data_IF_923360887123
#
_entry.id   IF_923360887123
#
_cell.length_a   1.000
_cell.length_b   1.000
_cell.length_c   1.000
_cell.angle_alpha   90.00
_cell.angle_beta   90.00
_cell.angle_gamma   90.00
#
_symmetry.space_group_name_H-M   'P 1'
#
loop_
_entity.id
_entity.type
_entity.pdbx_description
1 polymer ?
#
# COMPACT_ATOMS: atom_id res chain seq x y z
N UNK A 1 -56.21 0.48 61.22
CA UNK A 1 -55.93 -0.44 60.26
C UNK A 1 -56.33 -0.63 58.84
N UNK A 2 -56.06 -0.13 58.21
CA UNK A 2 -56.61 -0.44 56.12
C UNK A 2 -55.34 -0.09 55.46
N UNK A 3 -54.27 -1.64 55.45
CA UNK A 3 -53.28 -1.38 54.61
C UNK A 3 -53.53 -1.44 53.23
N UNK A 4 -53.27 -0.41 51.95
CA UNK A 4 -53.55 -0.64 50.46
C UNK A 4 -52.23 -1.43 50.26
N UNK A 5 -52.58 -2.38 49.59
CA UNK A 5 -52.28 -3.23 48.82
C UNK A 5 -51.85 -2.42 47.28
N UNK A 6 -50.83 -1.93 47.09
CA UNK A 6 -50.52 -1.62 45.54
C UNK A 6 -49.59 -2.69 44.95
N UNK A 7 -49.97 -3.62 43.91
CA UNK A 7 -49.96 -4.40 42.45
C UNK A 7 -48.51 -3.71 41.85
N UNK A 8 -47.96 -4.74 41.83
CA UNK A 8 -46.72 -4.70 41.22
C UNK A 8 -46.62 -4.76 39.29
N UNK A 9 -47.14 -3.77 38.87
CA UNK A 9 -47.13 -3.09 37.58
C UNK A 9 -45.88 -2.71 36.60
N UNK A 10 -45.49 -2.13 37.52
CA UNK A 10 -43.66 -1.24 37.35
C UNK A 10 -42.88 -2.25 36.52
N UNK A 11 -42.41 -3.44 37.35
CA UNK A 11 -41.50 -4.35 36.66
C UNK A 11 -41.71 -5.27 35.51
N UNK A 12 -42.93 -4.95 34.57
CA UNK A 12 -43.01 -5.84 33.57
C UNK A 12 -42.72 -4.45 32.29
N UNK A 13 -42.87 -3.55 32.62
CA UNK A 13 -42.42 -2.17 31.20
C UNK A 13 -41.43 -2.42 31.55
N UNK A 14 -40.53 -2.18 32.57
CA UNK A 14 -38.97 -2.39 33.02
C UNK A 14 -38.31 -3.27 32.18
N UNK A 15 -38.40 -4.71 31.35
CA UNK A 15 -37.76 -5.61 30.49
C UNK A 15 -38.10 -5.40 29.08
N UNK A 16 -39.42 -4.81 28.74
CA UNK A 16 -40.00 -4.60 27.49
C UNK A 16 -38.63 -2.75 27.47
N UNK A 17 -38.67 -1.95 27.85
CA UNK A 17 -37.69 -1.29 27.62
C UNK A 17 -36.57 -1.52 27.77
N UNK A 18 -35.60 -2.32 28.39
CA UNK A 18 -34.54 -2.65 28.26
C UNK A 18 -34.07 -3.33 26.64
N UNK A 19 -35.34 -4.09 26.29
CA UNK A 19 -35.22 -4.99 25.06
C UNK A 19 -35.37 -4.05 24.07
N UNK A 20 -36.01 -2.80 24.28
CA UNK A 20 -36.22 -2.30 23.04
C UNK A 20 -34.94 -1.51 22.70
N UNK A 21 -34.91 -0.57 23.69
CA UNK A 21 -33.27 0.05 23.86
C UNK A 21 -32.10 -0.72 23.37
N UNK A 22 -31.58 -2.09 23.68
CA UNK A 22 -31.32 -3.09 23.21
C UNK A 22 -31.24 -3.18 21.74
N UNK A 23 -32.60 -3.26 21.51
CA UNK A 23 -32.51 -3.48 19.84
C UNK A 23 -32.45 -1.82 18.77
N UNK A 24 -32.78 -0.82 19.69
CA UNK A 24 -31.89 0.04 18.98
C UNK A 24 -30.65 0.81 18.92
N UNK A 25 -29.71 -0.34 20.09
CA UNK A 25 -28.66 0.19 19.73
C UNK A 25 -27.91 -1.03 19.05
N UNK A 26 -28.51 -1.90 18.13
CA UNK A 26 -28.46 -2.99 17.60
C UNK A 26 -28.63 -2.58 16.47
N UNK A 27 -29.28 -1.15 15.90
CA UNK A 27 -29.29 -0.62 14.45
C UNK A 27 -28.41 0.21 14.98
N UNK A 28 -27.07 -0.11 14.99
CA UNK A 28 -25.92 0.57 14.59
C UNK A 28 -25.45 -0.12 13.17
N UNK A 29 -26.11 0.75 12.31
CA UNK A 29 -26.16 0.24 10.82
C UNK A 29 -25.27 -0.22 9.78
N UNK A 30 -25.30 -1.62 9.81
CA UNK A 30 -24.50 -2.51 8.88
C UNK A 30 -24.57 -1.13 7.46
N UNK A 31 -23.60 -0.23 7.27
CA UNK A 31 -23.42 0.48 6.51
C UNK A 31 -22.87 -0.03 5.09
N UNK A 32 -23.41 -0.50 4.36
CA UNK A 32 -22.99 -1.29 2.75
C UNK A 32 -21.72 -0.56 2.32
N UNK A 33 -20.58 -0.92 1.54
CA UNK A 33 -19.80 0.33 0.94
C UNK A 33 -20.40 0.32 -0.06
N UNK A 34 -20.41 1.95 0.00
CA UNK A 34 -21.18 2.63 -1.41
C UNK A 34 -20.27 2.65 -2.38
N UNK A 35 -19.99 1.97 -3.39
CA UNK A 35 -19.27 1.95 -4.51
C UNK A 35 -19.68 3.30 -5.31
N UNK A 36 -19.11 4.17 -5.87
CA UNK A 36 -18.94 4.90 -6.57
C UNK A 36 -20.07 4.52 -7.97
N UNK A 37 -21.05 5.87 -8.70
CA UNK A 37 -21.21 5.47 -9.64
C UNK A 37 -20.49 5.01 -11.00
N UNK A 38 -19.40 5.98 -11.09
CA UNK A 38 -18.44 5.72 -12.16
C UNK A 38 -17.77 4.11 -12.32
N UNK A 39 -17.35 3.27 -10.86
CA UNK A 39 -16.68 2.54 -10.58
C UNK A 39 -17.79 1.08 -11.03
N UNK A 40 -19.00 1.53 -10.84
CA UNK A 40 -20.15 0.19 -11.68
C UNK A 40 -20.20 0.80 -13.01
N UNK A 41 -20.27 1.94 -13.57
CA UNK A 41 -20.21 1.96 -15.22
C UNK A 41 -19.25 1.46 -15.64
N UNK A 42 -17.90 1.88 -14.95
CA UNK A 42 -16.38 1.44 -15.84
C UNK A 42 -15.95 0.35 -15.84
N UNK A 43 -16.35 -0.46 -14.77
CA UNK A 43 -15.94 -1.63 -13.92
C UNK A 43 -16.59 -2.83 -15.10
N UNK A 44 -15.91 -4.11 -15.53
CA UNK A 44 -16.66 -4.91 -16.40
C UNK A 44 -17.33 -5.93 -15.00
N UNK A 45 -18.70 -6.45 -15.73
CA UNK A 45 -19.38 -6.90 -15.04
C UNK A 45 -19.14 -7.98 -14.14
N UNK A 46 -18.22 -9.08 -14.12
CA UNK A 46 -17.90 -9.95 -13.56
C UNK A 46 -16.01 -9.99 -13.95
N UNK A 47 -15.19 -10.45 -12.78
CA UNK A 47 -13.90 -10.78 -13.31
C UNK A 47 -13.18 -11.56 -12.10
N UNK A 48 -12.81 -12.77 -12.81
CA UNK A 48 -12.22 -13.82 -12.03
C UNK A 48 -10.76 -14.39 -12.30
N UNK A 49 -9.46 -13.76 -11.80
CA UNK A 49 -8.30 -14.37 -12.01
C UNK A 49 -7.60 -15.45 -11.10
N UNK A 50 -8.38 -16.19 -12.45
CA UNK A 50 -8.34 -17.74 -12.37
C UNK A 50 -6.72 -18.57 -12.39
N UNK A 51 -5.76 -17.69 -13.15
CA UNK A 51 -4.60 -17.89 -12.88
C UNK A 51 -3.77 -17.78 -11.77
N UNK A 52 -4.48 -17.06 -10.43
CA UNK A 52 -4.12 -17.01 -9.15
C UNK A 52 -4.14 -18.18 -8.87
N UNK A 53 -2.61 -19.01 -8.22
CA UNK A 53 -2.36 -20.43 -7.55
C UNK A 53 -3.41 -20.31 -6.20
N UNK A 54 -3.47 -21.85 -5.74
CA UNK A 54 -4.47 -22.07 -4.46
C UNK A 54 -3.43 -22.87 -3.90
N UNK A 55 -2.98 -21.99 -2.69
CA UNK A 55 -2.53 -23.17 -1.50
C UNK A 55 -3.46 -22.96 -0.51
N UNK A 56 -3.58 -24.25 0.14
CA UNK A 56 -4.56 -24.33 1.03
C UNK A 56 -3.73 -23.78 2.43
N UNK A 57 -4.10 -23.34 3.21
CA UNK A 57 -3.77 -22.35 4.33
C UNK A 57 -4.34 -23.44 5.60
N UNK A 58 -3.48 -23.76 6.31
CA UNK A 58 -3.44 -24.38 7.56
C UNK A 58 -3.45 -23.32 8.61
N UNK A 59 -3.29 -23.61 10.11
CA UNK A 59 -3.19 -22.91 11.19
C UNK A 59 -1.73 -21.84 11.20
N UNK A 60 -2.09 -20.54 11.54
CA UNK A 60 -0.65 -19.45 10.96
C UNK A 60 -0.14 -19.84 9.98
N UNK A 61 -0.60 -20.28 8.57
CA UNK A 61 0.11 -20.02 7.22
C UNK A 61 -0.79 -19.20 6.31
N UNK A 62 -1.61 -17.97 6.86
CA UNK A 62 -2.45 -17.49 6.24
C UNK A 62 -1.02 -16.15 5.22
N UNK A 63 -0.87 -15.89 5.95
CA UNK A 63 0.60 -15.00 5.75
C UNK A 63 1.28 -15.62 4.66
N UNK A 64 2.39 -16.47 4.75
CA UNK A 64 2.93 -17.86 3.90
C UNK A 64 2.53 -17.90 2.38
N UNK A 65 1.12 -18.27 2.72
CA UNK A 65 0.38 -18.51 1.26
C UNK A 65 -0.20 -17.85 0.55
N UNK A 66 -0.67 -16.86 0.88
CA UNK A 66 -0.89 -15.65 0.18
C UNK A 66 -0.33 -14.58 -0.37
N UNK A 67 1.19 -14.58 0.52
CA UNK A 67 2.40 -14.57 -0.26
C UNK A 67 2.85 -15.56 -1.57
N UNK A 68 3.01 -16.48 -1.09
CA UNK A 68 3.41 -17.41 -2.61
C UNK A 68 2.09 -17.59 -3.74
N UNK A 69 0.87 -17.23 -3.20
CA UNK A 69 -0.15 -17.23 -3.93
C UNK A 69 0.19 -15.96 -5.31
N UNK A 70 0.22 -14.48 -4.53
CA UNK A 70 0.60 -13.45 -5.24
C UNK A 70 2.34 -13.69 -5.63
N UNK A 71 3.09 -13.85 -5.55
CA UNK A 71 4.29 -14.10 -6.18
C UNK A 71 4.27 -14.86 -7.12
N UNK A 72 4.28 -15.84 -6.97
CA UNK A 72 3.35 -17.03 -8.14
C UNK A 72 2.66 -16.12 -9.61
N UNK A 73 2.12 -15.77 -8.93
CA UNK A 73 1.33 -14.90 -10.28
C UNK A 73 1.95 -14.09 -10.73
N UNK A 74 2.74 -13.49 -10.37
CA UNK A 74 3.79 -12.77 -10.91
C UNK A 74 5.01 -13.20 -11.11
N UNK A 75 4.82 -14.70 -11.66
CA UNK A 75 6.03 -15.65 -12.07
C UNK A 75 7.53 -15.90 -11.55
N UNK A 76 7.27 -15.60 -9.97
CA UNK A 76 8.17 -15.76 -9.40
C UNK A 76 7.65 -17.21 -8.32
N UNK A 77 8.81 -18.66 -8.59
CA UNK A 77 8.35 -19.88 -8.19
C UNK A 77 9.02 -19.38 -6.36
N UNK A 78 7.67 -19.16 -5.60
CA UNK A 78 7.85 -18.95 -4.18
C UNK A 78 6.99 -20.19 -3.62
N UNK A 79 7.72 -21.33 -2.38
CA UNK A 79 6.86 -22.36 -1.68
C UNK A 79 6.58 -21.70 -0.68
N UNK A 80 5.28 -22.06 0.19
CA UNK A 80 4.61 -21.72 1.30
C UNK A 80 5.84 -21.66 2.35
N UNK A 81 6.08 -23.05 2.21
CA UNK A 81 7.65 -23.66 3.81
C UNK A 81 8.68 -22.54 3.23
N UNK A 82 9.00 -21.99 2.47
CA UNK A 82 10.28 -21.09 2.07
C UNK A 82 9.71 -19.89 2.46
N UNK A 83 8.57 -19.65 2.65
CA UNK A 83 7.94 -18.01 3.07
C UNK A 83 8.14 -18.19 5.07
N UNK A 84 7.51 -19.15 5.44
CA UNK A 84 7.09 -18.81 6.63
C UNK A 84 8.27 -19.04 7.70
N UNK A 85 9.32 -18.76 7.30
CA UNK A 85 10.47 -18.28 8.61
C UNK A 85 10.65 -17.18 8.43
N UNK A 86 10.37 -16.47 7.08
CA UNK A 86 10.64 -15.22 6.70
C UNK A 86 9.59 -13.98 6.93
N UNK A 87 8.24 -14.40 7.49
CA UNK A 87 6.94 -13.86 7.63
C UNK A 87 6.67 -14.36 9.15
N UNK A 88 7.26 -15.17 9.79
CA UNK A 88 6.20 -15.42 11.19
C UNK A 88 7.67 -14.66 12.13
N UNK A 89 7.14 -14.35 12.97
CA UNK A 89 7.99 -13.78 14.56
C UNK A 89 7.76 -14.99 15.56
N UNK A 90 8.50 -15.33 15.98
CA UNK A 90 8.55 -15.90 17.62
C UNK A 90 7.86 -14.82 18.74
N UNK A 91 7.18 -15.66 19.09
CA UNK A 91 6.13 -14.91 20.59
C UNK A 91 5.08 -13.85 19.60
N UNK A 92 4.68 -13.32 19.08
CA UNK A 92 3.57 -12.99 17.96
C UNK A 92 3.42 -13.87 16.97
N UNK A 93 2.12 -14.17 17.48
CA UNK A 93 1.24 -14.82 16.58
C UNK A 93 0.76 -14.52 15.07
N UNK A 94 1.57 -15.51 14.28
CA UNK A 94 0.97 -15.37 13.17
C UNK A 94 2.03 -14.31 11.90
N UNK A 95 1.46 -13.89 10.79
CA UNK A 95 2.30 -12.86 9.82
C UNK A 95 2.11 -10.82 10.04
N UNK A 96 2.60 -10.62 10.01
CA UNK A 96 2.60 -9.24 10.64
C UNK A 96 2.84 -8.50 9.28
N UNK A 97 2.34 -7.52 9.28
CA UNK A 97 2.17 -6.41 7.57
C UNK A 97 3.49 -5.56 7.06
N UNK A 98 4.36 -5.52 7.71
CA UNK A 98 5.63 -5.12 7.45
C UNK A 98 6.50 -6.02 6.45
N UNK A 99 6.22 -7.15 7.46
CA UNK A 99 7.19 -8.36 7.17
C UNK A 99 6.93 -9.34 5.79
N UNK A 100 5.02 -9.00 5.48
CA UNK A 100 4.95 -9.06 4.58
C UNK A 100 5.21 -8.28 3.33
N UNK A 101 5.27 -6.92 3.52
CA UNK A 101 5.53 -6.19 2.12
C UNK A 101 7.10 -6.41 2.07
N UNK A 102 7.95 -6.72 3.01
CA UNK A 102 9.49 -6.53 3.49
C UNK A 102 9.56 -8.19 2.22
N UNK A 103 9.04 -8.83 2.92
CA UNK A 103 9.33 -10.40 2.17
C UNK A 103 8.93 -10.48 0.69
N UNK A 104 7.83 -9.48 0.09
CA UNK A 104 8.06 -9.17 -1.30
C UNK A 104 8.78 -8.57 -1.78
N UNK A 105 9.52 -7.78 -1.02
CA UNK A 105 10.94 -7.07 -1.61
C UNK A 105 11.93 -7.86 -1.45
N UNK A 106 12.05 -8.68 -0.84
CA UNK A 106 13.21 -10.19 -0.57
C UNK A 106 13.11 -11.02 -2.19
N UNK A 107 12.00 -10.91 -2.74
CA UNK A 107 11.54 -11.47 -4.35
C UNK A 107 11.97 -10.63 -5.37
N UNK A 108 12.42 -9.20 -5.38
CA UNK A 108 12.73 -8.58 -6.00
C UNK A 108 11.55 -8.36 -6.74
N UNK A 109 9.90 -7.67 -6.15
CA UNK A 109 9.07 -7.15 -6.19
C UNK A 109 8.74 -6.16 -5.59
N UNK A 110 7.67 -4.94 -5.83
CA UNK A 110 7.40 -3.88 -5.02
C UNK A 110 6.02 -4.46 -4.54
N UNK A 111 5.71 -4.14 -3.23
CA UNK A 111 4.48 -4.36 -2.66
C UNK A 111 3.89 -2.86 -2.30
N UNK A 112 2.82 -2.83 -3.08
CA UNK A 112 2.15 -1.07 -3.23
C UNK A 112 0.64 -1.41 -2.27
N UNK A 113 0.73 -0.86 -1.08
CA UNK A 113 -0.24 -0.88 0.05
C UNK A 113 -1.42 0.19 -0.96
N UNK A 114 -2.66 -0.53 -1.07
CA UNK A 114 -3.67 -0.03 -1.58
C UNK A 114 -4.66 0.74 -1.04
N UNK A 115 -5.19 2.40 -1.70
CA UNK A 115 -6.53 2.62 -0.80
C UNK A 115 -7.54 1.60 -0.32
N UNK A 116 -7.75 1.72 1.13
CA UNK A 116 -8.48 1.11 1.60
C UNK A 116 -10.46 1.31 1.06
N UNK A 117 -10.42 1.16 0.17
CA UNK A 117 -11.80 1.10 -0.40
C UNK A 117 -12.39 0.41 -1.78
N UNK A 118 -13.54 -0.49 -1.75
CA UNK A 118 -13.99 -1.52 -2.19
C UNK A 118 -13.56 -0.75 -3.99
N UNK A 119 -13.92 0.52 -4.20
CA UNK A 119 -13.73 0.50 -5.46
C UNK A 119 -12.38 0.71 -5.81
N UNK A 120 -11.22 1.23 -4.93
CA UNK A 120 -9.62 0.94 -5.47
C UNK A 120 -9.39 -1.29 -5.27
N UNK A 121 -9.82 -1.93 -4.40
CA UNK A 121 -10.10 -3.23 -4.82
C UNK A 121 -10.39 -3.65 -5.90
N UNK A 122 -12.07 -3.44 -6.08
CA UNK A 122 -11.94 -3.88 -7.37
C UNK A 122 -11.26 -3.95 -9.10
N UNK A 123 -10.86 -2.31 -9.00
CA UNK A 123 -10.11 -1.77 -9.83
C UNK A 123 -8.92 -2.63 -9.95
N UNK A 124 -8.18 -3.06 -9.25
CA UNK A 124 -7.17 -4.01 -9.14
C UNK A 124 -7.83 -4.75 -9.86
N UNK A 125 -8.34 -5.81 -9.51
CA UNK A 125 -8.78 -7.19 -9.94
C UNK A 125 -9.48 -6.97 -11.60
N UNK A 126 -9.98 -5.88 -11.76
CA UNK A 126 -10.14 -5.70 -13.37
C UNK A 126 -8.96 -5.12 -14.13
N UNK A 127 -7.80 -4.73 -13.52
CA UNK A 127 -7.02 -4.41 -13.99
C UNK A 127 -5.85 -5.67 -14.01
N UNK A 128 -6.44 -6.86 -13.36
CA UNK A 128 -5.21 -8.15 -13.48
C UNK A 128 -4.53 -8.43 -12.41
N UNK A 129 -4.58 -7.59 -11.12
CA UNK A 129 -3.70 -7.28 -9.94
C UNK A 129 -4.69 -8.19 -9.14
N UNK A 130 -4.20 -9.64 -8.12
CA UNK A 130 -4.94 -10.13 -6.94
C UNK A 130 -4.32 -9.33 -5.86
N UNK A 131 -5.37 -8.49 -5.18
CA UNK A 131 -5.16 -8.02 -4.11
C UNK A 131 -5.18 -8.98 -2.56
N UNK A 132 -4.00 -8.90 -2.05
CA UNK A 132 -3.82 -9.68 -1.20
C UNK A 132 -4.44 -8.84 0.39
N UNK A 133 -5.43 -9.12 1.19
CA UNK A 133 -6.12 -8.20 2.48
C UNK A 133 -5.84 -8.71 3.42
N UNK A 134 -6.23 -8.37 4.92
CA UNK A 134 -5.81 -9.02 6.21
C UNK A 134 -7.31 -8.63 6.46
N UNK A 135 -8.08 -9.42 6.85
CA UNK A 135 -9.73 -9.08 7.74
C UNK A 135 -9.47 -9.40 9.08
N UNK A 136 -10.54 -9.21 9.57
CA UNK A 136 -10.48 -9.69 11.63
C UNK A 136 -11.81 -10.58 10.85
N UNK A 137 -12.05 -11.80 11.21
CA UNK A 137 -12.89 -12.73 10.72
C UNK A 137 -13.75 -12.95 12.52
N UNK A 138 -13.68 -11.94 13.46
CA UNK A 138 -14.33 -12.04 14.66
C UNK A 138 -14.69 -10.79 15.20
N UNK A 139 -14.88 -11.08 15.90
CA UNK A 139 -15.86 -9.51 16.75
C UNK A 139 -13.84 -8.90 17.78
N UNK A 140 -13.90 -7.56 17.47
CA UNK A 140 -12.69 -7.16 18.25
C UNK A 140 -12.27 -7.40 19.12
N UNK A 141 -13.13 -7.89 20.32
CA UNK A 141 -13.41 -7.85 21.68
C UNK A 141 -12.06 -9.34 21.73
N UNK A 142 -12.26 -10.05 21.10
CA UNK A 142 -11.58 -11.43 20.89
C UNK A 142 -11.25 -11.79 18.88
N UNK A 143 -9.97 -11.10 18.73
CA UNK A 143 -9.82 -11.22 17.02
C UNK A 143 -9.03 -12.16 16.44
N UNK A 144 -9.70 -12.33 15.21
CA UNK A 144 -8.92 -13.77 14.42
C UNK A 144 -8.51 -13.03 12.60
N UNK A 145 -7.10 -12.67 13.22
CA UNK A 145 -6.58 -11.98 11.93
C UNK A 145 -6.58 -13.45 10.91
N UNK A 146 -6.72 -12.99 9.83
CA UNK A 146 -6.58 -13.46 8.48
C UNK A 146 -6.23 -13.04 7.26
N UNK A 147 -5.31 -14.16 6.64
CA UNK A 147 -5.14 -12.96 5.09
C UNK A 147 -5.77 -13.76 4.21
N UNK A 148 -6.11 -12.72 3.29
CA UNK A 148 -6.65 -13.89 2.09
C UNK A 148 -6.15 -12.96 0.38
N UNK A 149 -6.17 -13.48 -0.06
CA UNK A 149 -6.21 -12.76 -2.06
C UNK A 149 -7.70 -12.65 -2.56
N UNK A 150 -7.89 -11.57 -2.75
CA UNK A 150 -9.03 -11.03 -3.51
C UNK A 150 -8.80 -11.27 -4.96
N UNK A 151 -9.42 -12.14 -5.70
CA UNK A 151 -9.03 -12.31 -6.97
C UNK A 151 -10.22 -12.42 -8.14
N UNK A 152 -10.94 -11.89 -7.88
CA UNK A 152 -12.45 -11.85 -8.44
C UNK A 152 -14.00 -10.98 -7.98
N UNK A 153 -14.51 -10.50 -8.61
CA UNK A 153 -16.04 -10.33 -8.26
C UNK A 153 -16.89 -10.66 -9.31
N UNK A 154 -18.66 -9.90 -8.64
CA UNK A 154 -19.19 -10.08 -9.67
C UNK A 154 -20.30 -9.19 -9.21
N UNK A 155 -20.38 -8.21 -10.13
CA UNK A 155 -21.29 -6.56 -9.67
C UNK A 155 -22.62 -6.83 -9.79
N UNK A 156 -23.03 -7.86 -10.78
CA UNK A 156 -24.33 -8.24 -10.63
C UNK A 156 -25.30 -8.87 -8.97
N UNK A 157 -24.06 -9.41 -8.22
CA UNK A 157 -24.52 -10.03 -7.46
C UNK A 157 -23.79 -9.96 -6.43
N UNK A 158 -23.25 -8.97 -5.97
CA UNK A 158 -22.57 -7.98 -5.20
C UNK A 158 -21.61 -8.87 -4.56
N UNK A 159 -20.87 -9.96 -5.25
CA UNK A 159 -19.86 -10.66 -4.64
C UNK A 159 -18.03 -10.55 -4.91
N UNK A 160 -17.95 -10.57 -4.09
CA UNK A 160 -16.45 -11.04 -4.14
C UNK A 160 -15.55 -12.88 -3.99
N UNK A 161 -14.74 -12.95 -5.07
CA UNK A 161 -14.64 -14.27 -5.05
C UNK A 161 -12.61 -13.81 -4.13
N UNK A 162 -12.62 -14.97 -3.07
CA UNK A 162 -11.20 -14.96 -2.55
C UNK A 162 -10.56 -16.28 -2.52
N UNK A 163 -9.27 -15.93 -2.42
CA UNK A 163 -8.25 -17.47 -1.80
C UNK A 163 -8.30 -17.61 -0.75
N UNK A 164 -8.92 -18.53 0.28
CA UNK A 164 -9.01 -17.53 1.92
C UNK A 164 -9.33 -19.51 2.45
N UNK A 165 -8.28 -19.59 3.16
CA UNK A 165 -8.32 -21.02 3.95
C UNK A 165 -8.03 -22.43 3.23
N UNK A 166 -8.79 -23.32 3.77
CA UNK A 166 -8.71 -24.22 3.13
C UNK A 166 -9.70 -24.50 1.72
N UNK A 167 -10.18 -23.00 1.28
CA UNK A 167 -11.62 -22.66 0.35
C UNK A 167 -10.90 -22.22 -1.00
N UNK A 168 -10.93 -23.42 -1.68
CA UNK A 168 -9.57 -22.54 -2.98
C UNK A 168 -10.61 -21.69 -3.82
N UNK A 169 -12.33 -21.86 -4.19
CA UNK A 169 -12.76 -20.21 -4.34
C UNK A 169 -14.13 -20.07 -3.52
N UNK A 170 -13.65 -19.02 -2.64
CA UNK A 170 -14.68 -18.57 -0.95
C UNK A 170 -15.25 -17.30 -2.07
N UNK A 171 -16.40 -17.47 -2.26
CA UNK A 171 -17.63 -16.19 -2.66
C UNK A 171 -18.01 -15.70 -1.12
N UNK A 172 -18.07 -14.66 -1.16
CA UNK A 172 -18.63 -14.12 -0.26
C UNK A 172 -19.25 -12.34 -0.39
N UNK A 173 -20.54 -12.14 0.11
CA UNK A 173 -20.94 -10.36 -0.16
C UNK A 173 -20.31 -9.60 0.06
N UNK A 174 -20.23 -8.18 -1.15
CA UNK A 174 -19.51 -6.98 -0.63
C UNK A 174 -19.45 -6.72 0.92
N UNK A 175 -20.75 -6.56 1.06
CA UNK A 175 -21.16 -6.06 2.91
C UNK A 175 -20.27 -7.10 3.83
N UNK A 176 -20.48 -8.13 4.07
CA UNK A 176 -19.66 -9.08 4.66
C UNK A 176 -18.55 -9.46 4.32
N UNK A 177 -17.80 -8.88 3.16
CA UNK A 177 -16.27 -8.90 3.29
C UNK A 177 -15.85 -7.51 4.00
N UNK A 178 -16.67 -6.34 3.34
CA UNK A 178 -16.19 -5.29 4.06
C UNK A 178 -16.08 -4.59 5.35
N UNK A 179 -17.36 -5.42 6.15
CA UNK A 179 -17.29 -5.23 7.42
C UNK A 179 -16.69 -6.11 8.59
N UNK A 180 -15.62 -7.00 7.75
CA UNK A 180 -14.44 -7.54 8.22
C UNK A 180 -13.29 -7.16 7.53
N UNK A 181 -12.81 -6.46 6.90
CA UNK A 181 -12.19 -5.67 5.79
C UNK A 181 -11.86 -4.80 6.97
N UNK A 182 -13.07 -3.74 7.04
CA UNK A 182 -13.17 -2.46 8.08
C UNK A 182 -12.25 -2.31 9.16
N UNK A 183 -11.85 -3.68 9.85
CA UNK A 183 -11.76 -4.20 11.32
C UNK A 183 -9.81 -4.23 11.41
N UNK A 184 -9.35 -4.03 10.04
CA UNK A 184 -8.16 -4.06 10.04
C UNK A 184 -7.63 -2.70 9.62
N UNK A 185 -8.80 -1.76 9.22
CA UNK A 185 -8.59 -0.45 8.40
C UNK A 185 -8.50 -0.25 7.43
N UNK A 186 -8.86 -1.87 6.81
CA UNK A 186 -9.12 -1.99 5.35
C UNK A 186 -7.77 -1.84 4.51
N UNK A 187 -7.25 -2.46 5.24
CA UNK A 187 -5.61 -3.35 5.18
C UNK A 187 -5.48 -3.81 4.11
N UNK A 188 -4.51 -3.49 2.44
CA UNK A 188 -4.32 -4.80 1.59
C UNK A 188 -3.45 -3.89 0.82
N UNK A 189 -2.82 -4.81 -0.23
CA UNK A 189 -1.37 -4.56 -1.14
C UNK A 189 -1.61 -5.29 -2.57
N UNK A 190 -0.94 -4.51 -3.41
CA UNK A 190 -0.85 -4.95 -4.88
C UNK A 190 0.75 -5.73 -4.60
N UNK A 191 1.01 -6.95 -5.88
CA UNK A 191 2.45 -7.15 -6.00
C UNK A 191 2.90 -6.33 -7.34
N UNK A 192 3.92 -6.32 -7.75
CA UNK A 192 4.05 -5.39 -9.16
C UNK A 192 5.54 -5.99 -9.49
N UNK A 193 6.34 -6.18 -10.69
CA UNK A 193 7.49 -5.55 -10.97
C UNK A 193 7.87 -4.47 -11.19
N UNK A 194 9.41 -4.08 -10.63
CA UNK A 194 9.92 -2.88 -11.10
C UNK A 194 9.70 -2.31 -12.58
N UNK A 195 9.57 -1.06 -12.74
CA UNK A 195 8.76 -0.19 -13.54
C UNK A 195 7.17 -0.54 -14.14
N UNK A 196 6.78 -1.26 -13.08
CA UNK A 196 5.34 -1.33 -13.46
C UNK A 196 4.56 -0.23 -11.82
N UNK A 197 3.60 0.86 -12.47
CA UNK A 197 2.99 1.45 -11.37
C UNK A 197 1.28 1.21 -11.56
N UNK A 198 1.24 -0.12 -10.94
CA UNK A 198 -0.27 -0.34 -10.52
C UNK A 198 -1.50 0.73 -10.30
N UNK A 199 -2.33 0.94 -11.44
CA UNK A 199 -3.49 1.66 -11.27
C UNK A 199 -4.17 1.72 -10.03
N UNK A 200 -4.81 3.25 -9.27
CA UNK A 200 -4.97 3.59 -8.22
C UNK A 200 -4.32 3.77 -7.14
N UNK A 201 -3.07 3.18 -6.77
CA UNK A 201 -2.30 3.33 -6.51
C UNK A 201 -1.85 5.11 -5.90
N UNK A 202 -1.92 5.20 -4.70
CA UNK A 202 -1.66 6.59 -4.63
C UNK A 202 -0.22 7.52 -5.04
N UNK A 203 0.12 8.36 -5.15
CA UNK A 203 1.05 8.93 -4.98
C UNK A 203 2.26 8.71 -4.07
N UNK A 204 1.48 8.99 -2.88
CA UNK A 204 2.25 8.77 -1.06
C UNK A 204 2.51 7.40 -1.35
N UNK A 205 1.73 6.61 -1.55
CA UNK A 205 1.99 5.02 -1.43
C UNK A 205 2.87 4.38 -2.11
N UNK A 206 2.72 5.51 -3.45
CA UNK A 206 4.12 4.48 -4.57
C UNK A 206 5.41 5.24 -4.44
N UNK A 207 5.29 6.10 -3.91
CA UNK A 207 6.57 6.64 -2.91
C UNK A 207 7.08 5.56 -2.09
N UNK A 208 6.34 5.76 -1.34
CA UNK A 208 6.91 4.72 -0.35
C UNK A 208 7.00 3.37 -0.42
N UNK A 209 6.53 2.69 -0.90
CA UNK A 209 6.69 1.27 -1.86
C UNK A 209 8.07 1.13 -2.50
N UNK A 210 8.41 2.27 -3.54
CA UNK A 210 9.41 2.33 -4.38
C UNK A 210 10.73 2.75 -3.43
N UNK A 211 10.62 3.72 -2.24
CA UNK A 211 12.08 3.92 -1.54
C UNK A 211 12.16 2.74 -0.60
N UNK A 212 11.19 1.87 -0.11
CA UNK A 212 11.73 0.94 0.59
C UNK A 212 12.49 -0.13 -0.56
N UNK A 213 11.90 -0.26 -1.76
CA UNK A 213 12.79 -1.37 -2.51
C UNK A 213 13.83 -0.75 -2.86
N UNK A 214 14.24 0.69 -2.95
CA UNK A 214 15.72 1.51 -2.98
C UNK A 214 16.17 0.98 -2.30
N UNK A 215 16.08 1.58 -0.85
CA UNK A 215 16.80 0.90 0.42
C UNK A 215 17.02 -0.26 0.21
N UNK A 216 16.24 -1.47 0.04
CA UNK A 216 16.91 -2.84 0.00
C UNK A 216 17.89 -3.57 -1.38
N UNK A 217 17.84 -2.56 -2.27
CA UNK A 217 18.60 -3.43 -3.95
C UNK A 217 19.02 -2.04 -4.82
N UNK A 218 19.24 -0.64 -3.63
CA UNK A 218 19.98 0.65 -4.53
C UNK A 218 19.16 1.02 -5.21
N UNK A 219 19.63 1.96 -6.33
CA UNK A 219 19.08 3.22 -6.47
C UNK A 219 18.87 2.58 -8.34
N UNK A 220 19.58 2.12 -8.44
CA UNK A 220 19.87 1.41 -9.73
C UNK A 220 18.49 0.44 -10.32
N UNK A 221 18.49 -0.47 -9.26
CA UNK A 221 17.70 -1.12 -9.22
C UNK A 221 15.93 -0.78 -9.54
N UNK A 222 15.77 0.43 -9.04
CA UNK A 222 14.58 1.36 -8.93
C UNK A 222 14.46 2.57 -9.84
N UNK A 223 15.80 2.60 -10.84
CA UNK A 223 15.56 3.30 -12.05
C UNK A 223 14.03 3.34 -13.09
N UNK A 224 13.69 1.84 -13.11
CA UNK A 224 12.36 1.69 -14.09
C UNK A 224 10.93 2.10 -13.42
N UNK A 225 10.97 1.68 -11.92
CA UNK A 225 9.80 2.16 -11.65
C UNK A 225 9.94 4.02 -10.75
N UNK A 226 11.01 4.27 -10.67
CA UNK A 226 11.11 6.14 -11.04
C UNK A 226 10.62 6.39 -11.96
N UNK A 227 11.25 6.22 -13.33
CA UNK A 227 10.51 6.46 -14.28
C UNK A 227 9.42 6.08 -14.69
N UNK A 228 8.90 5.32 -14.40
CA UNK A 228 7.15 4.82 -14.43
C UNK A 228 6.51 6.06 -13.26
N UNK A 229 6.77 6.06 -12.29
CA UNK A 229 6.20 6.97 -11.34
C UNK A 229 5.95 8.65 -11.56
N UNK A 230 7.36 9.20 -12.27
CA UNK A 230 7.61 10.59 -12.91
C UNK A 230 6.58 11.04 -14.26
N UNK A 231 6.16 9.64 -14.93
CA UNK A 231 5.85 10.10 -15.91
C UNK A 231 4.21 10.12 -15.83
N UNK A 232 4.08 9.48 -14.77
CA UNK A 232 2.25 9.51 -14.23
C UNK A 232 2.09 10.86 -13.31
N UNK A 233 2.96 11.09 -12.54
CA UNK A 233 3.61 12.26 -11.62
C UNK A 233 4.24 13.46 -12.00
N UNK A 234 4.46 14.17 -13.15
CA UNK A 234 5.47 14.52 -13.06
C UNK A 234 5.74 15.86 -12.83
N UNK A 235 4.48 16.33 -11.74
CA UNK A 235 5.03 17.60 -11.03
C UNK A 235 5.38 17.15 -9.98
N UNK A 236 5.53 16.02 -9.21
CA UNK A 236 6.41 15.55 -7.70
C UNK A 236 7.65 15.35 -7.64
N UNK A 237 8.26 16.82 -6.92
CA UNK A 237 9.41 16.94 -6.75
C UNK A 237 9.92 15.95 -6.19
N UNK A 238 9.85 15.28 -5.41
CA UNK A 238 10.00 14.41 -4.56
C UNK A 238 10.95 12.84 -5.56
N UNK A 239 9.84 12.24 -6.48
CA UNK A 239 9.74 11.57 -7.48
C UNK A 239 10.76 11.69 -8.36
N UNK A 240 10.90 13.44 -8.90
CA UNK A 240 12.16 13.66 -9.53
C UNK A 240 13.78 13.91 -9.09
N UNK A 241 13.40 14.11 -7.81
CA UNK A 241 14.88 13.90 -7.25
C UNK A 241 14.89 12.55 -7.22
N UNK A 242 14.39 11.42 -6.60
CA UNK A 242 14.65 10.13 -5.97
C UNK A 242 15.08 9.73 -8.08
N UNK A 243 14.48 9.94 -8.93
CA UNK A 243 14.66 9.81 -10.25
C UNK A 243 16.21 10.18 -10.91
N UNK A 244 16.67 11.52 -10.74
CA UNK A 244 17.72 11.61 -10.74
C UNK A 244 18.86 10.81 -9.98
N UNK A 245 18.69 10.90 -8.75
CA UNK A 245 19.63 9.96 -7.99
C UNK A 245 19.71 8.42 -8.56
N UNK A 246 18.61 7.97 -9.06
CA UNK A 246 18.54 6.45 -9.88
C UNK A 246 19.53 6.45 -11.65
N UNK A 247 19.19 7.53 -12.08
CA UNK A 247 19.75 8.08 -13.22
C UNK A 247 21.55 8.33 -13.22
N UNK A 248 21.96 8.88 -11.74
CA UNK A 248 23.15 9.39 -11.75
C UNK A 248 23.42 7.80 -11.36
N UNK A 249 23.06 7.09 -10.35
CA UNK A 249 23.68 5.42 -10.40
C UNK A 249 23.93 4.83 -11.61
N UNK A 250 22.59 4.95 -12.70
CA UNK A 250 23.25 4.28 -13.62
C UNK A 250 23.99 4.59 -14.41
N UNK A 251 25.14 5.69 -14.31
CA UNK A 251 25.61 6.64 -15.27
C UNK A 251 24.82 7.28 -16.27
N UNK A 252 23.82 7.80 -15.93
CA UNK A 252 23.48 8.33 -17.14
C UNK A 252 23.42 9.87 -16.51
N UNK A 253 24.45 10.82 -16.53
CA UNK A 253 24.37 11.95 -15.97
C UNK A 253 23.59 12.97 -16.49
N UNK A 254 23.66 13.09 -17.65
CA UNK A 254 22.73 14.36 -18.46
C UNK A 254 21.10 14.20 -18.48
N UNK A 255 20.44 13.08 -18.02
CA UNK A 255 19.37 13.29 -17.87
C UNK A 255 19.41 13.27 -15.99
N UNK A 256 19.90 12.37 -15.17
CA UNK A 256 20.19 13.07 -13.74
C UNK A 256 20.05 14.43 -14.04
N UNK A 257 20.86 15.18 -14.46
CA UNK A 257 20.98 17.25 -14.34
C UNK A 257 19.29 16.91 -14.30
N UNK A 258 18.73 16.64 -15.76
CA UNK A 258 17.53 17.13 -16.13
C UNK A 258 16.40 17.09 -15.04
N UNK A 259 16.59 15.74 -14.10
CA UNK A 259 15.60 15.30 -13.04
C UNK A 259 15.86 16.44 -11.76
N UNK A 260 17.15 16.85 -11.44
CA UNK A 260 17.21 17.58 -10.31
C UNK A 260 16.93 18.83 -10.74
N UNK A 261 17.33 19.43 -11.88
CA UNK A 261 16.93 20.63 -12.45
C UNK A 261 15.34 20.86 -12.15
N UNK A 262 14.25 19.80 -12.32
CA UNK A 262 12.94 19.73 -12.52
C UNK A 262 12.57 19.50 -11.49
N UNK A 263 13.24 19.23 -10.22
CA UNK A 263 12.88 19.19 -9.22
C UNK A 263 13.36 20.02 -8.32
N UNK A 264 14.07 20.68 -8.74
CA UNK A 264 14.54 22.14 -8.19
C UNK A 264 13.74 23.32 -8.52
N UNK A 265 12.78 23.04 -9.33
CA UNK A 265 11.65 24.04 -10.35
C UNK A 265 10.57 23.60 -9.04
N UNK A 266 10.07 21.80 -9.12
CA UNK A 266 9.11 22.18 -8.69
C UNK A 266 9.16 22.57 -6.87
N UNK A 267 10.47 22.33 -6.23
CA UNK A 267 10.24 22.59 -5.09
C UNK A 267 12.19 23.30 -5.20
N UNK A 268 11.94 24.62 -5.15
CA UNK A 268 13.31 25.72 -4.48
C UNK A 268 13.85 25.20 -3.13
N UNK A 269 13.08 24.77 -2.19
CA UNK A 269 13.70 25.06 -1.20
C UNK A 269 14.20 23.01 -0.92
N UNK A 270 14.38 22.43 -1.89
CA UNK A 270 14.75 20.98 -2.06
C UNK A 270 16.33 21.04 -1.84
N UNK A 271 17.09 21.38 -0.34
CA UNK A 271 18.10 21.53 -0.71
C UNK A 271 19.24 20.30 -1.18
N UNK A 272 18.59 18.84 -0.90
CA UNK A 272 19.47 17.99 -1.40
C UNK A 272 19.35 17.83 -3.09
N UNK A 273 18.52 18.54 -3.81
CA UNK A 273 18.13 18.52 -5.31
C UNK A 273 19.49 19.21 -5.89
N UNK A 274 19.03 21.04 -5.20
CA UNK A 274 20.42 21.73 -5.51
C UNK A 274 21.33 21.27 -5.32
N UNK A 275 22.21 20.53 -4.40
CA UNK A 275 23.41 19.82 -3.88
C UNK A 275 23.61 19.18 -4.90
N UNK A 276 23.05 17.90 -5.83
CA UNK A 276 22.94 17.41 -6.33
C UNK A 276 23.24 17.79 -8.27
N UNK A 277 22.34 18.75 -8.15
CA UNK A 277 22.67 19.48 -9.41
C UNK A 277 24.24 20.16 -9.74
N UNK A 278 24.47 20.68 -8.46
CA UNK A 278 25.73 21.53 -8.14
C UNK A 278 26.97 20.44 -8.51
N UNK A 279 26.75 19.61 -7.66
CA UNK A 279 27.68 18.18 -8.32
C UNK A 279 27.81 17.90 -9.59
N UNK A 280 26.90 17.39 -10.01
CA UNK A 280 27.19 17.34 -11.56
C UNK A 280 27.52 18.25 -12.77
N UNK A 281 27.26 19.49 -12.10
CA UNK A 281 27.58 20.65 -12.91
C UNK A 281 28.56 21.19 -12.91
N UNK A 282 29.71 20.57 -11.71
CA UNK A 282 31.45 20.95 -11.69
C UNK A 282 31.67 19.72 -12.43
N UNK A 283 31.19 18.43 -12.29
CA UNK A 283 31.65 17.40 -13.21
C UNK A 283 31.60 17.62 -14.64
N UNK A 284 30.62 18.51 -14.81
CA UNK A 284 30.23 18.90 -16.51
C UNK A 284 31.42 20.14 -16.84
N UNK A 285 32.15 20.84 -15.68
CA UNK A 285 32.95 21.73 -16.19
C UNK A 285 32.08 23.45 -16.29
N UNK A 286 30.89 23.19 -15.91
CA UNK A 286 29.99 24.41 -15.78
C UNK A 286 30.28 25.15 -14.77
N UNK A 287 31.16 25.65 -14.26
CA UNK A 287 31.73 25.97 -12.84
C UNK A 287 30.29 27.82 -12.65
N UNK A 288 30.05 28.28 -13.57
CA UNK A 288 28.93 29.39 -12.73
C UNK A 288 27.48 29.11 -12.66
N UNK A 289 26.99 28.15 -13.77
CA UNK A 289 25.71 27.16 -12.90
C UNK A 289 26.19 26.32 -12.00
N UNK A 290 27.19 25.76 -11.50
CA UNK A 290 27.26 25.09 -10.37
C UNK A 290 27.59 25.57 -9.40
N UNK A 291 28.18 26.64 -9.65
CA UNK A 291 28.13 27.52 -7.99
C UNK A 291 26.53 28.39 -7.77
N UNK A 292 26.07 28.70 -8.86
CA UNK A 292 24.35 29.56 -8.32
C UNK A 292 23.97 27.96 -7.76
N UNK A 293 23.78 27.16 -7.94
CA UNK A 293 23.40 25.81 -7.61
C UNK A 293 23.61 25.36 -5.77
N UNK A 294 25.13 25.25 -6.31
CA UNK A 294 25.90 25.21 -4.59
C UNK A 294 25.56 26.34 -3.64
N UNK A 295 25.26 27.40 -4.20
CA UNK A 295 24.72 28.71 -3.17
C UNK A 295 23.17 28.28 -2.81
N UNK A 296 22.59 28.05 -3.31
CA UNK A 296 21.13 27.95 -3.49
C UNK A 296 21.42 26.97 -2.31
N UNK A 297 21.54 25.72 -2.57
CA UNK A 297 21.94 24.52 -1.47
C UNK A 297 22.28 24.96 0.20
N UNK A 298 23.63 25.99 0.06
CA UNK A 298 24.58 26.31 0.91
C UNK A 298 23.81 27.66 1.74
N UNK A 299 22.31 27.81 0.98
CA UNK A 299 21.38 28.61 2.35
C UNK A 299 20.24 27.77 2.51
N UNK A 300 19.90 27.11 2.42
CA UNK A 300 19.14 26.21 2.33
C UNK A 300 18.93 25.46 3.95
N UNK A 301 20.03 25.23 4.65
CA UNK A 301 20.66 24.87 5.99
C UNK A 301 20.76 23.47 5.86
N UNK A 302 21.09 22.96 7.09
CA UNK A 302 21.26 21.48 7.41
C UNK A 302 22.17 20.71 7.12
N UNK A 303 22.48 19.36 6.93
CA UNK A 303 23.45 18.65 6.40
C UNK A 303 23.74 19.31 4.93
N UNK A 304 22.60 19.76 4.71
CA UNK A 304 23.30 20.06 3.19
C UNK A 304 24.22 20.81 2.87
N UNK A 305 23.65 22.25 3.79
CA UNK A 305 24.91 23.50 3.90
C UNK A 305 26.46 22.95 3.93
N UNK A 306 26.55 21.77 4.83
CA UNK A 306 27.76 21.77 5.47
C UNK A 306 28.40 21.23 3.88
N UNK A 307 28.00 20.34 3.12
CA UNK A 307 28.29 19.45 2.09
C UNK A 307 28.26 20.55 0.66
N UNK A 308 27.79 21.38 0.68
CA UNK A 308 27.68 22.39 -0.25
C UNK A 308 28.51 23.50 -0.28
N UNK A 309 28.74 24.25 1.12
CA UNK A 309 30.20 24.75 1.50
C UNK A 309 31.60 24.03 1.14
N UNK A 310 31.25 22.87 1.04
CA UNK A 310 32.56 22.21 1.56
C UNK A 310 33.19 22.04 -0.66
N UNK A 311 31.72 21.83 -1.44
CA UNK A 311 32.09 21.91 -2.64
C UNK A 311 32.52 23.03 -3.38
N UNK A 312 31.76 24.16 -2.65
CA UNK A 312 32.32 25.42 -2.99
C UNK A 312 33.71 26.28 -2.80
N UNK A 313 34.17 25.43 -1.77
CA UNK A 313 35.79 25.55 -1.21
C UNK A 313 36.70 25.03 -1.39
N UNK A 314 36.23 24.05 -2.40
CA UNK A 314 37.39 23.07 -3.30
C UNK A 314 37.54 23.37 -4.42
N UNK A 315 36.31 24.77 -5.35
CA UNK A 315 36.56 25.49 -5.94
C UNK A 315 37.66 26.72 -6.08
N UNK A 316 37.89 26.84 -5.34
CA UNK A 316 39.39 28.15 -4.64
C UNK A 316 40.50 27.30 -5.22
#
# INVERSE_FOLDING_TARGET
MNTVFLKSKTLSYARFAGVFIMLLMLSACARNPVLLQSTYSDLPPQVELRSVPFYAQTEFQCGPATLAMVLNHQGVAAKVDQLIPQVFIPGRDGSVQPEMLATVRRYEKLAFPIRGTMDTLLGHLAAGDPVVVMQNLSLPIYPMWHYAVAIGYDLPNETLILRSGEIERHTISFSRFDATWARTERWGFVVAEPGTLPTGVTPRNALEAISAFEEAHGPQATLSSWQAFVERHPTNAVGQFALGNALYADQQPAQARQAFALATDLNPEMGAAWLNLGLILLQQEEFDAAHGALTKAASLGGNVQAKARLALDTFK
#
